data_IF_205994120661
#
_entry.id   IF_205994120661
#
_cell.length_a   1.000
_cell.length_b   1.000
_cell.length_c   1.000
_cell.angle_alpha   90.00
_cell.angle_beta   90.00
_cell.angle_gamma   90.00
#
_symmetry.space_group_name_H-M   'P 1'
#
loop_
_entity.id
_entity.type
_entity.pdbx_description
1 polymer ?
#
# COMPACT_ATOMS: atom_id res chain seq x y z
N UNK A 1 -8.56 -9.51 7.52
CA UNK A 1 -6.75 -9.73 7.29
C UNK A 1 -6.11 -8.63 6.56
N UNK A 2 -4.86 -8.28 7.63
CA UNK A 2 -4.06 -7.73 7.64
C UNK A 2 -3.11 -7.44 5.93
N UNK A 3 -3.06 -6.48 5.57
CA UNK A 3 -2.15 -6.05 4.38
C UNK A 3 -1.42 -4.89 4.45
N UNK A 4 -0.10 -5.37 3.85
CA UNK A 4 0.96 -4.16 4.13
C UNK A 4 1.34 -4.13 2.97
N UNK A 5 2.26 -2.64 2.35
CA UNK A 5 2.95 -2.53 1.19
C UNK A 5 3.75 -1.67 2.18
N UNK A 6 5.03 -1.78 1.01
CA UNK A 6 6.21 -0.69 0.90
C UNK A 6 6.08 -0.15 -0.13
N UNK A 7 6.23 1.13 0.25
CA UNK A 7 6.38 2.12 -0.84
C UNK A 7 7.83 2.30 -1.52
N UNK A 8 7.36 2.62 -2.57
CA UNK A 8 9.02 2.83 -3.26
C UNK A 8 9.71 3.89 -2.94
N UNK A 9 9.28 4.60 -2.41
CA UNK A 9 10.09 5.61 -1.10
C UNK A 9 10.89 4.99 0.03
N UNK A 10 10.39 4.07 0.41
CA UNK A 10 10.53 3.28 2.11
C UNK A 10 9.53 3.25 2.88
N UNK A 11 8.39 4.16 2.39
CA UNK A 11 7.42 3.93 3.44
C UNK A 11 6.98 2.33 3.37
N UNK A 12 6.25 2.20 4.49
CA UNK A 12 5.98 1.61 5.21
C UNK A 12 4.09 1.72 5.51
N UNK A 13 3.20 1.00 4.28
CA UNK A 13 1.99 1.16 4.96
C UNK A 13 1.02 -0.05 5.28
N UNK A 14 0.09 -0.17 6.31
CA UNK A 14 -0.78 -1.27 6.71
C UNK A 14 -1.82 -0.94 6.44
N UNK A 15 -2.88 -1.81 6.78
CA UNK A 15 -3.92 -1.57 6.46
C UNK A 15 -4.96 -2.97 7.00
N UNK A 16 -6.18 -3.11 7.42
CA UNK A 16 -6.57 -4.33 7.77
C UNK A 16 -7.19 -5.14 6.55
N UNK A 17 -7.34 -4.54 5.71
CA UNK A 17 -7.58 -5.06 4.30
C UNK A 17 -7.26 -4.25 3.15
N UNK A 18 -7.70 -5.16 2.44
CA UNK A 18 -6.94 -4.44 0.77
C UNK A 18 -7.49 -3.25 0.64
N UNK A 19 -9.06 -2.83 0.65
CA UNK A 19 -9.63 -1.90 0.73
C UNK A 19 -8.76 -0.49 1.63
N UNK A 20 -8.76 -0.81 2.88
CA UNK A 20 -8.16 0.39 3.68
C UNK A 20 -6.54 0.23 3.43
N UNK A 21 -5.77 -0.64 3.04
CA UNK A 21 -4.71 -0.42 2.52
C UNK A 21 -4.54 0.80 1.32
N UNK A 22 -5.42 0.02 0.14
CA UNK A 22 -5.46 1.19 -0.63
C UNK A 22 -5.75 2.83 -0.61
N UNK A 23 -6.83 2.84 0.16
CA UNK A 23 -6.88 3.87 1.10
C UNK A 23 -5.89 4.98 1.89
N UNK A 24 -4.94 4.06 2.39
CA UNK A 24 -3.48 4.63 2.80
C UNK A 24 -2.36 5.02 1.84
N UNK A 25 -2.74 4.47 0.81
CA UNK A 25 -1.89 4.38 -0.60
C UNK A 25 -2.24 5.35 -1.15
N UNK A 26 -3.34 5.97 -1.50
CA UNK A 26 -4.10 6.83 -1.78
C UNK A 26 -3.72 8.22 -1.10
N UNK A 27 -3.64 8.39 -0.11
CA UNK A 27 -3.37 9.31 1.02
C UNK A 27 -1.68 9.40 0.95
N UNK A 28 -1.19 8.33 0.86
CA UNK A 28 0.54 8.59 1.06
C UNK A 28 0.84 9.51 -0.28
N UNK A 29 0.24 9.08 -1.55
CA UNK A 29 0.96 10.04 -2.59
C UNK A 29 -0.03 10.91 -2.57
N UNK A 30 -0.76 10.80 -2.27
CA UNK A 30 -1.18 12.72 -2.28
C UNK A 30 -0.58 13.45 -1.69
N UNK A 31 0.02 12.82 -0.01
CA UNK A 31 1.04 14.17 0.71
C UNK A 31 2.14 13.70 0.23
N UNK A 32 2.93 12.83 -0.16
CA UNK A 32 4.47 12.65 -0.46
C UNK A 32 4.69 12.46 -1.80
N UNK A 33 3.78 12.76 -2.49
CA UNK A 33 4.34 12.52 -4.23
C UNK A 33 3.20 13.19 -4.88
N UNK A 34 2.84 14.77 -4.71
CA UNK A 34 1.55 14.94 -5.25
C UNK A 34 2.26 15.22 -6.82
N UNK A 35 3.37 15.64 -6.87
CA UNK A 35 4.00 15.80 -8.52
C UNK A 35 3.46 14.23 -9.20
N UNK A 36 3.22 13.49 -9.19
CA UNK A 36 3.85 12.32 -9.92
C UNK A 36 2.35 11.89 -10.22
N UNK A 37 1.07 12.52 -9.87
CA UNK A 37 0.05 12.74 -10.13
C UNK A 37 -0.54 11.20 -10.89
N UNK A 38 -0.90 9.83 -9.49
CA UNK A 38 -0.88 8.92 -9.69
C UNK A 38 -2.57 8.55 -10.09
N UNK A 39 -2.64 7.97 -10.88
CA UNK A 39 -4.37 8.24 -11.00
C UNK A 39 -5.02 6.78 -9.80
N UNK A 40 -5.83 6.60 -9.39
CA UNK A 40 -6.28 5.52 -8.53
C UNK A 40 -6.82 4.36 -9.42
N UNK A 41 -6.56 4.01 -10.90
CA UNK A 41 -5.97 2.74 -11.12
C UNK A 41 -4.63 2.94 -11.02
N UNK A 42 -3.82 3.94 -10.89
CA UNK A 42 -2.58 3.20 -10.58
C UNK A 42 -2.25 2.86 -9.50
N UNK A 43 -2.46 3.82 -8.32
CA UNK A 43 -2.14 3.11 -7.39
C UNK A 43 -3.09 1.94 -6.58
N UNK A 44 -4.04 1.67 -6.85
CA UNK A 44 -4.71 0.42 -7.09
C UNK A 44 -3.47 -1.19 -7.68
N UNK A 45 -3.93 -0.23 -8.93
CA UNK A 45 -2.64 -1.83 -9.35
C UNK A 45 -1.10 -1.92 -8.30
N UNK A 46 -0.79 -1.10 -8.05
CA UNK A 46 0.58 -0.96 -6.70
C UNK A 46 -0.04 -1.33 -6.03
N UNK A 47 -0.78 -1.24 -5.46
CA UNK A 47 -1.40 -1.76 -4.26
C UNK A 47 -1.46 -3.70 -4.31
N UNK A 48 -1.85 -3.58 -5.37
CA UNK A 48 -2.47 -5.42 -6.07
C UNK A 48 -0.85 -6.16 -6.19
N UNK A 49 -0.16 -5.63 -6.80
CA UNK A 49 1.45 -6.15 -7.20
C UNK A 49 1.97 -6.16 -5.91
N UNK A 50 2.25 -5.27 -4.91
CA UNK A 50 3.75 -5.13 -3.46
C UNK A 50 2.57 -5.39 -2.65
N UNK A 51 1.40 -5.47 -2.07
CA UNK A 51 0.98 -5.48 -1.26
C UNK A 51 0.75 -7.00 -0.52
N UNK A 52 1.48 -7.46 0.54
CA UNK A 52 1.29 -8.65 1.34
C UNK A 52 0.81 -8.94 2.67
N UNK A 53 0.08 -9.77 2.55
CA UNK A 53 -0.77 -10.91 3.96
C UNK A 53 1.05 -10.85 5.26
N UNK A 54 0.32 -9.42 6.35
CA UNK A 54 1.26 -9.92 7.40
C UNK A 54 0.75 -10.79 8.67
N UNK A 55 -0.96 -10.80 8.14
CA UNK A 55 -1.71 -11.70 9.39
C UNK A 55 -1.49 -12.74 9.25
N UNK A 56 -1.54 -13.94 10.26
CA UNK A 56 -1.43 -15.07 10.62
C UNK A 56 -0.42 -15.92 9.57
N UNK A 57 1.13 -15.02 9.72
CA UNK A 57 2.14 -15.35 8.66
C UNK A 57 3.07 -14.97 9.36
N UNK A 58 3.98 -16.32 9.63
CA UNK A 58 5.18 -15.96 10.16
C UNK A 58 6.24 -15.38 9.18
N UNK A 59 6.41 -14.81 8.60
CA UNK A 59 7.86 -14.32 8.00
C UNK A 59 8.48 -14.79 8.44
N UNK A 60 8.34 -15.11 8.22
CA UNK A 60 9.74 -15.98 8.23
C UNK A 60 10.19 -15.75 7.69
N UNK A 61 10.66 -15.40 8.38
CA UNK A 61 11.58 -15.32 7.90
C UNK A 61 11.60 -15.56 8.16
#
# INVERSE_FOLDING_TARGET
MKRALDCFCGEYLEGDDNEELLNWARAHVERQHPDMQLTDEQIHQMVEEGAYDTEGKAHEK
#
